data_IF_214410830575
#
_entry.id   IF_214410830575
#
_cell.length_a   1.000
_cell.length_b   1.000
_cell.length_c   1.000
_cell.angle_alpha   90.00
_cell.angle_beta   90.00
_cell.angle_gamma   90.00
#
_symmetry.space_group_name_H-M   'P 1'
#
loop_
_entity.id
_entity.type
_entity.pdbx_description
1 polymer ?
#
# COMPACT_ATOMS: atom_id res chain seq x y z
N UNK A 1 -7.19 14.14 1.88
CA UNK A 1 -8.12 12.84 1.68
C UNK A 1 -9.00 13.85 0.78
N UNK A 2 -9.39 12.79 -0.49
CA UNK A 2 -10.21 13.53 -1.88
C UNK A 2 -11.11 12.74 -1.45
N UNK A 3 -12.05 13.41 -2.16
CA UNK A 3 -13.95 12.92 -2.09
C UNK A 3 -14.17 13.15 -3.56
N UNK A 4 -14.75 12.20 -3.79
CA UNK A 4 -15.72 12.36 -5.27
C UNK A 4 -16.92 11.34 -5.27
N UNK A 5 -17.52 11.10 -6.13
CA UNK A 5 -18.79 9.85 -6.56
C UNK A 5 -17.96 9.16 -7.83
N UNK A 6 -18.20 7.84 -7.86
CA UNK A 6 -17.97 7.30 -9.04
C UNK A 6 -19.15 6.43 -9.07
N UNK A 7 -19.62 6.09 -10.60
CA UNK A 7 -20.77 5.39 -10.96
C UNK A 7 -22.07 5.22 -9.34
N UNK A 8 -22.40 6.67 -8.82
CA UNK A 8 -22.89 6.75 -7.79
C UNK A 8 -22.77 6.40 -6.35
N UNK A 9 -21.52 5.52 -6.32
CA UNK A 9 -21.08 5.29 -5.27
C UNK A 9 -19.80 6.59 -4.80
N UNK A 10 -20.10 6.54 -3.27
CA UNK A 10 -18.89 7.85 -2.70
C UNK A 10 -17.68 7.22 -2.89
N UNK A 11 -16.67 7.97 -2.63
CA UNK A 11 -15.00 7.37 -2.77
C UNK A 11 -14.39 7.96 -2.22
N UNK A 12 -13.87 7.45 -0.66
CA UNK A 12 -12.62 8.47 -0.29
C UNK A 12 -10.99 8.37 -0.24
N UNK A 13 -10.50 9.11 -1.12
CA UNK A 13 -8.92 8.37 -1.62
C UNK A 13 -8.16 9.39 -0.88
N UNK A 14 -6.93 8.52 0.11
CA UNK A 14 -6.04 8.95 0.50
C UNK A 14 -4.60 8.67 -0.24
N UNK A 15 -4.81 7.63 -1.52
CA UNK A 15 -3.89 8.27 -2.54
C UNK A 15 -4.08 9.10 -2.82
N UNK A 16 -2.45 10.08 -3.51
CA UNK A 16 -1.98 11.18 -4.33
C UNK A 16 -2.62 10.76 -5.90
N UNK A 17 -2.41 9.01 -6.20
CA UNK A 17 -2.19 8.70 -7.70
C UNK A 17 -2.52 7.26 -7.64
N UNK A 18 -3.18 7.17 -8.41
CA UNK A 18 -3.44 5.30 -8.55
C UNK A 18 -3.11 5.03 -9.87
N UNK A 19 -2.61 3.67 -10.17
CA UNK A 19 -2.08 3.36 -11.68
C UNK A 19 -3.69 2.84 -12.36
N UNK A 20 -3.38 2.85 -13.63
CA UNK A 20 -4.34 2.82 -14.54
C UNK A 20 -5.72 1.81 -14.18
N UNK A 21 -4.93 0.61 -13.45
CA UNK A 21 -5.35 -1.09 -13.30
C UNK A 21 -6.28 -0.69 -11.84
N UNK A 22 -5.47 -0.12 -10.90
CA UNK A 22 -6.22 -0.07 -9.87
C UNK A 22 -7.94 1.33 -10.00
N UNK A 23 -7.69 2.17 -11.19
CA UNK A 23 -9.20 3.12 -11.54
C UNK A 23 -9.83 2.03 -12.06
N UNK A 24 -9.53 1.24 -13.14
CA UNK A 24 -10.79 0.20 -13.55
C UNK A 24 -10.89 -0.66 -12.67
N UNK A 25 -10.47 -1.28 -11.62
CA UNK A 25 -11.03 -1.69 -10.78
C UNK A 25 -11.96 -1.06 -9.34
N UNK A 26 -11.32 0.04 -9.32
CA UNK A 26 -12.04 1.01 -8.59
C UNK A 26 -13.58 0.96 -9.28
N UNK A 27 -13.66 1.20 -10.37
CA UNK A 27 -15.23 1.75 -11.43
C UNK A 27 -15.63 0.75 -10.86
N UNK A 28 -14.76 -0.92 -11.09
CA UNK A 28 -16.38 -1.69 -10.63
C UNK A 28 -16.63 -2.23 -9.60
N UNK A 29 -15.60 -1.79 -8.79
CA UNK A 29 -16.22 -1.96 -7.69
C UNK A 29 -17.60 -0.84 -6.77
N UNK A 30 -17.16 0.13 -7.20
CA UNK A 30 -18.41 1.31 -7.47
C UNK A 30 -19.75 0.53 -8.26
N UNK A 31 -19.22 0.37 -9.22
CA UNK A 31 -20.60 -0.40 -9.97
C UNK A 31 -21.20 -1.42 -9.08
N UNK A 32 -20.76 -1.83 -7.92
CA UNK A 32 -21.00 -3.31 -7.15
C UNK A 32 -22.73 -2.77 -6.50
N UNK A 33 -23.60 -3.02 -6.61
CA UNK A 33 -25.23 -2.96 -6.60
C UNK A 33 -25.75 -3.43 -4.43
N UNK A 34 -24.37 -4.11 -4.32
CA UNK A 34 -24.22 -4.22 -2.22
C UNK A 34 -23.38 -3.67 -1.52
N UNK A 35 -22.74 -2.48 -2.15
CA UNK A 35 -22.25 -1.84 -1.66
C UNK A 35 -22.31 -0.73 -0.70
N UNK A 36 -22.22 -0.57 0.44
CA UNK A 36 -22.29 -0.42 1.60
C UNK A 36 -21.59 0.97 2.18
N UNK A 37 -21.96 2.63 2.40
CA UNK A 37 -21.62 3.88 2.65
C UNK A 37 -20.73 4.12 1.11
N UNK A 38 -19.53 3.63 1.43
CA UNK A 38 -18.62 3.89 0.23
C UNK A 38 -17.37 3.01 0.01
N UNK A 39 -16.56 3.42 -1.14
CA UNK A 39 -15.10 2.75 -1.51
C UNK A 39 -14.04 4.08 -0.80
N UNK A 40 -13.24 3.14 0.44
CA UNK A 40 -11.41 3.88 0.51
C UNK A 40 -10.59 3.33 0.17
N UNK A 41 -9.86 4.18 -0.18
CA UNK A 41 -8.24 4.16 -1.13
C UNK A 41 -7.47 4.75 -0.39
N UNK A 42 -6.40 3.45 0.43
CA UNK A 42 -5.12 4.02 1.30
C UNK A 42 -4.52 4.81 0.39
N UNK A 43 -3.66 5.31 1.15
CA UNK A 43 -2.52 6.24 0.41
C UNK A 43 -1.46 5.11 -0.64
N UNK A 44 -1.31 3.79 -0.42
CA UNK A 44 -0.08 2.49 -1.07
C UNK A 44 -0.91 1.79 -2.14
N UNK A 45 -2.55 2.73 -2.83
CA UNK A 45 -3.09 1.98 -3.40
C UNK A 45 -2.71 1.61 -4.58
N UNK A 46 -2.58 0.71 -5.49
CA UNK A 46 -2.17 0.46 -6.40
C UNK A 46 -3.27 -1.32 -7.37
N UNK A 47 -2.84 -1.39 -8.41
CA UNK A 47 -3.53 -2.91 -9.16
C UNK A 47 -3.32 -3.84 -8.45
N UNK A 48 -4.58 -4.60 -8.30
CA UNK A 48 -4.73 -5.65 -7.83
C UNK A 48 -5.43 -6.98 -8.89
N UNK A 49 -5.76 -8.11 -8.28
CA UNK A 49 -6.65 -8.44 -9.00
C UNK A 49 -8.09 -9.00 -8.70
N UNK A 50 -9.23 -7.95 -9.61
CA UNK A 50 -10.29 -7.59 -9.47
C UNK A 50 -10.86 -7.00 -7.93
N UNK A 51 -9.36 -6.08 -7.13
CA UNK A 51 -10.05 -5.24 -6.36
C UNK A 51 -8.30 -4.94 -5.95
N UNK A 52 -8.38 -2.69 -5.74
CA UNK A 52 -7.29 -2.93 -6.15
C UNK A 52 -6.72 -2.81 -4.49
N UNK A 53 -5.41 -3.31 -4.76
CA UNK A 53 -4.26 -3.58 -3.00
C UNK A 53 -4.50 -1.97 -2.52
N UNK A 54 -4.89 -1.91 -1.49
CA UNK A 54 -5.10 -0.59 -0.50
C UNK A 54 -6.51 -0.04 -0.63
N UNK A 55 -7.35 -1.09 -1.68
CA UNK A 55 -8.84 -0.68 -1.70
C UNK A 55 -9.50 -1.36 -0.04
N UNK A 56 -10.26 -0.02 0.30
CA UNK A 56 -11.30 -0.79 1.69
C UNK A 56 -12.87 -0.70 1.28
N UNK A 57 -13.89 -1.47 1.35
CA UNK A 57 -14.98 -1.48 1.08
C UNK A 57 -16.08 -2.39 2.07
N UNK A 58 -17.00 -1.81 2.47
CA UNK A 58 -18.13 -2.59 3.57
C UNK A 58 -19.23 -3.29 2.36
N UNK A 59 -19.29 -4.35 2.44
CA UNK A 59 -20.40 -5.23 1.94
C UNK A 59 -22.09 -5.61 3.06
N UNK A 60 -23.28 -5.38 2.24
CA UNK A 60 -24.15 -5.72 3.00
C UNK A 60 -24.45 -6.68 2.61
N UNK A 61 -24.89 -8.11 3.53
CA UNK A 61 -24.72 -8.95 3.49
C UNK A 61 -24.71 -10.08 2.60
N UNK A 62 -23.07 -9.59 2.01
CA UNK A 62 -22.31 -10.47 0.98
C UNK A 62 -21.06 -10.58 0.87
N UNK A 63 -20.53 -11.60 0.34
CA UNK A 63 -19.34 -11.60 0.64
C UNK A 63 -18.48 -11.88 -0.64
N UNK A 64 -17.19 -11.04 -0.80
CA UNK A 64 -17.02 -10.83 -2.08
C UNK A 64 -15.60 -11.61 -2.26
N UNK A 65 -15.37 -12.78 -2.40
CA UNK A 65 -14.27 -13.56 -2.72
C UNK A 65 -12.91 -12.95 -3.33
N UNK A 66 -12.89 -12.40 -4.16
CA UNK A 66 -11.72 -11.41 -4.68
C UNK A 66 -11.40 -10.26 -3.87
N UNK A 67 -11.97 -9.84 -3.12
CA UNK A 67 -11.90 -8.78 -2.23
C UNK A 67 -10.80 -9.16 -0.52
N UNK A 68 -11.52 -10.50 -0.83
CA UNK A 68 -10.52 -11.22 0.51
C UNK A 68 -8.99 -11.43 0.30
N UNK A 69 -8.74 -10.84 -0.84
CA UNK A 69 -7.01 -11.45 -1.26
C UNK A 69 -6.79 -12.74 -0.95
N UNK A 70 -5.65 -12.87 -1.45
CA UNK A 70 -4.62 -13.90 -1.93
C UNK A 70 -4.54 -14.65 -0.55
N UNK A 71 -4.15 -13.40 0.22
CA UNK A 71 -3.45 -13.44 1.64
C UNK A 71 -4.12 -13.13 2.04
N UNK A 72 -5.54 -14.58 3.05
CA UNK A 72 -6.07 -14.05 3.94
C UNK A 72 -5.78 -13.21 5.10
N UNK A 73 -6.22 -12.32 5.01
CA UNK A 73 -5.89 -11.70 6.84
C UNK A 73 -4.81 -10.83 6.42
N UNK A 74 -4.29 -10.24 5.90
CA UNK A 74 -3.07 -9.88 5.49
C UNK A 74 -4.06 -8.44 5.43
N UNK A 75 -4.36 -7.56 6.03
CA UNK A 75 -4.89 -6.26 6.16
C UNK A 75 -4.57 -5.12 7.84
N UNK A 76 -4.16 -4.11 7.17
CA UNK A 76 -3.87 -3.46 8.65
C UNK A 76 -5.14 -2.36 9.30
N UNK A 77 -5.64 -3.24 10.57
CA UNK A 77 -6.51 -1.97 11.74
C UNK A 77 -5.70 -1.11 11.96
N UNK A 78 -6.64 -0.06 11.86
CA UNK A 78 -5.64 1.24 12.45
C UNK A 78 -6.71 1.59 13.29
N UNK A 79 -7.67 1.06 14.18
CA UNK A 79 -8.23 1.15 15.45
C UNK A 79 -7.65 1.75 16.35
N UNK A 80 -8.27 2.97 17.35
CA UNK A 80 -7.57 3.92 18.20
C UNK A 80 -6.67 3.33 19.41
N UNK A 81 -5.60 3.14 19.21
CA UNK A 81 -4.60 3.01 20.50
C UNK A 81 -3.95 1.60 20.21
N UNK A 82 -4.41 1.01 18.85
CA UNK A 82 -3.60 0.02 18.30
C UNK A 82 -2.47 0.21 17.74
N UNK A 83 -1.42 -0.25 17.87
CA UNK A 83 0.00 -0.45 17.89
C UNK A 83 0.18 -0.90 16.25
N UNK A 84 0.48 -1.17 15.36
CA UNK A 84 1.12 -1.66 14.29
C UNK A 84 2.56 -1.18 13.63
N UNK A 85 2.84 -2.15 12.79
CA UNK A 85 3.71 -1.51 11.69
C UNK A 85 3.42 -1.19 10.20
N UNK A 86 4.16 -0.27 9.51
CA UNK A 86 4.03 -0.10 8.02
C UNK A 86 5.35 -0.07 7.47
N UNK A 87 5.47 -1.38 6.65
CA UNK A 87 6.90 -1.61 6.16
C UNK A 87 6.97 -0.46 5.35
N UNK A 88 8.22 0.10 4.87
CA UNK A 88 8.69 0.89 3.17
C UNK A 88 9.00 -0.38 2.37
N UNK A 89 10.25 -0.20 1.98
CA UNK A 89 10.99 -1.03 0.77
C UNK A 89 12.12 -1.44 1.36
N UNK A 90 12.91 -2.13 0.80
CA UNK A 90 14.21 -2.48 1.27
C UNK A 90 15.53 -1.07 1.75
N UNK A 91 15.08 -0.26 0.69
CA UNK A 91 15.59 0.77 0.87
C UNK A 91 15.23 1.92 1.56
N UNK A 92 14.30 1.97 2.31
CA UNK A 92 13.61 2.47 3.04
C UNK A 92 13.07 2.78 4.27
N UNK A 93 12.59 3.67 4.99
CA UNK A 93 12.25 3.68 6.33
C UNK A 93 10.71 2.57 6.58
N UNK A 94 10.89 2.12 7.78
CA UNK A 94 9.28 1.43 7.89
C UNK A 94 8.56 2.15 9.37
N UNK A 95 7.55 2.17 9.72
CA UNK A 95 7.21 2.91 10.66
C UNK A 95 6.21 1.93 11.65
N UNK A 96 6.60 2.07 12.87
CA UNK A 96 5.84 1.41 13.90
C UNK A 96 4.74 3.06 13.99
N UNK A 97 3.32 2.87 14.09
CA UNK A 97 2.34 3.53 14.03
C UNK A 97 1.06 2.73 15.34
N UNK A 98 0.80 4.10 15.88
CA UNK A 98 -0.89 4.31 16.61
C UNK A 98 -1.87 3.99 15.62
N UNK A 99 -2.74 3.55 15.66
CA UNK A 99 -4.24 4.30 15.22
C UNK A 99 -4.75 5.10 15.65
N UNK A 100 -5.95 5.82 14.69
CA UNK A 100 -6.64 6.94 15.24
C UNK A 100 -8.12 6.59 14.96
N UNK A 101 -8.51 5.53 14.80
CA UNK A 101 -9.69 4.92 14.65
C UNK A 101 -10.84 5.79 13.47
N UNK A 102 -10.42 6.46 12.60
CA UNK A 102 -10.79 7.15 11.29
C UNK A 102 -11.69 6.51 11.02
N UNK A 103 -13.11 6.68 11.33
CA UNK A 103 -14.29 5.79 10.79
C UNK A 103 -14.55 5.75 9.25
N UNK A 104 -13.66 7.07 8.40
CA UNK A 104 -14.22 7.17 6.48
C UNK A 104 -12.88 6.04 6.16
N UNK A 105 -12.06 5.53 6.87
CA UNK A 105 -11.40 4.46 6.53
C UNK A 105 -11.65 3.00 6.55
N UNK A 106 -12.94 3.06 7.33
CA UNK A 106 -13.27 1.88 7.64
C UNK A 106 -12.44 1.21 9.16
N UNK A 107 -11.43 2.17 9.76
CA UNK A 107 -11.17 1.93 10.49
C UNK A 107 -9.54 1.45 9.99
N UNK A 108 -9.34 1.53 8.98
CA UNK A 108 -8.05 0.89 8.01
C UNK A 108 -6.62 1.63 7.64
N UNK A 109 -5.67 1.63 7.38
CA UNK A 109 -4.41 2.51 7.28
C UNK A 109 -3.69 1.72 5.90
N UNK A 110 -2.87 2.45 5.44
CA UNK A 110 -1.90 1.53 4.39
C UNK A 110 -1.49 0.12 4.75
N UNK A 111 -1.10 -0.67 4.34
CA UNK A 111 -0.51 -1.68 5.09
C UNK A 111 1.06 -1.72 4.37
N UNK A 112 1.45 -0.59 3.66
CA UNK A 112 3.02 -0.87 3.47
C UNK A 112 3.30 0.77 2.75
N UNK A 113 4.37 0.54 1.70
CA UNK A 113 4.73 1.71 0.67
C UNK A 113 3.61 1.40 -0.29
N UNK A 114 3.17 0.10 -0.81
CA UNK A 114 2.77 0.41 -2.02
C UNK A 114 3.70 -0.10 -3.15
N UNK A 115 2.73 -0.52 -3.94
CA UNK A 115 4.30 -0.56 -5.26
C UNK A 115 3.77 0.36 -6.33
N UNK A 116 4.88 0.58 -7.09
CA UNK A 116 4.61 1.68 -8.37
C UNK A 116 4.60 0.65 -9.81
N UNK A 117 5.39 -0.28 -9.55
CA UNK A 117 5.27 -1.72 -10.65
C UNK A 117 5.35 -3.02 -10.46
N UNK A 118 4.94 -3.52 -10.95
CA UNK A 118 5.02 -5.24 -10.57
C UNK A 118 6.33 -5.87 -11.09
N UNK A 119 6.97 -6.95 -10.03
CA UNK A 119 7.92 -7.45 -10.16
C UNK A 119 8.93 -7.71 -11.30
N UNK A 120 8.09 -8.26 -12.15
CA UNK A 120 8.69 -8.65 -13.32
C UNK A 120 8.79 -7.64 -14.26
N UNK A 121 8.39 -6.39 -14.03
CA UNK A 121 8.69 -5.08 -14.56
C UNK A 121 9.89 -4.44 -14.10
N UNK A 122 9.93 -4.47 -12.28
CA UNK A 122 11.06 -3.90 -11.73
C UNK A 122 12.32 -5.30 -12.03
N UNK A 123 12.23 -6.33 -12.33
CA UNK A 123 13.13 -7.16 -13.02
C UNK A 123 13.59 -6.59 -14.53
N UNK A 124 12.83 -6.12 -15.19
CA UNK A 124 13.09 -5.82 -16.89
C UNK A 124 13.31 -4.74 -16.93
N UNK A 125 13.41 -3.22 -15.82
CA UNK A 125 13.41 -2.28 -16.18
C UNK A 125 14.62 -1.23 -15.10
N UNK A 126 14.70 -2.13 -14.38
CA UNK A 126 15.76 -1.21 -13.14
C UNK A 126 17.21 -1.61 -13.46
N UNK A 127 17.65 -0.97 -12.39
CA UNK A 127 19.56 -1.06 -12.76
C UNK A 127 20.06 -1.71 -11.82
N UNK A 128 20.47 -3.18 -12.01
CA UNK A 128 21.17 -3.75 -10.82
C UNK A 128 22.07 -3.13 -9.93
N UNK A 129 23.16 -1.83 -10.90
CA UNK A 129 24.25 -1.37 -10.26
C UNK A 129 23.45 -0.06 -9.98
N UNK A 130 22.48 0.53 -10.29
CA UNK A 130 21.63 1.64 -9.59
C UNK A 130 21.33 1.44 -7.92
N UNK A 131 20.70 0.61 -8.40
CA UNK A 131 20.02 -0.69 -6.92
C UNK A 131 21.03 -0.63 -5.70
N UNK A 132 22.04 -1.57 -6.35
CA UNK A 132 23.29 -1.38 -5.31
C UNK A 132 23.75 -0.68 -4.79
N UNK A 133 24.49 0.69 -5.43
CA UNK A 133 24.63 1.80 -5.11
C UNK A 133 24.08 2.52 -4.33
N UNK A 134 22.39 2.51 -4.04
CA UNK A 134 21.91 3.20 -3.80
C UNK A 134 21.85 2.29 -1.79
N UNK A 135 21.70 1.12 -1.60
CA UNK A 135 21.70 0.30 -0.91
C UNK A 135 23.18 0.87 -0.46
N UNK A 136 24.28 0.59 -0.80
CA UNK A 136 25.79 1.20 -0.55
C UNK A 136 26.02 2.43 0.63
N UNK A 137 25.29 3.43 -0.48
CA UNK A 137 24.88 5.24 0.08
C UNK A 137 24.68 4.73 0.92
N UNK A 138 23.47 4.28 1.65
CA UNK A 138 22.45 4.20 2.75
C UNK A 138 23.18 3.29 3.97
N UNK A 139 24.43 2.66 3.57
CA UNK A 139 25.08 1.89 4.54
C UNK A 139 24.08 0.38 4.91
N UNK A 140 23.36 -0.28 3.71
CA UNK A 140 22.38 -1.49 4.21
C UNK A 140 23.13 -2.01 3.86
N UNK A 141 23.21 -3.75 4.62
CA UNK A 141 23.47 -4.61 4.43
C UNK A 141 22.76 -5.72 3.54
N UNK A 142 23.12 -5.62 2.18
CA UNK A 142 21.78 -6.46 1.00
C UNK A 142 22.46 -7.98 0.54
N UNK A 143 21.87 -8.11 0.03
CA UNK A 143 21.75 -9.87 -0.83
C UNK A 143 21.82 -8.92 -2.61
N UNK A 144 21.79 -8.45 -2.82
CA UNK A 144 21.26 -8.09 -4.35
C UNK A 144 22.63 -8.40 -5.19
N UNK A 145 22.68 -9.82 -5.77
CA UNK A 145 23.76 -10.04 -7.11
C UNK A 145 23.64 -10.06 -7.82
N UNK A 146 21.74 -10.45 -8.60
CA UNK A 146 21.54 -10.61 -9.91
C UNK A 146 20.36 -9.88 -10.25
N UNK A 147 19.90 -9.91 -11.61
CA UNK A 147 19.47 -9.16 -11.90
C UNK A 147 17.56 -9.51 -11.30
N UNK A 148 17.14 -10.60 -11.59
CA UNK A 148 16.13 -11.27 -10.60
C UNK A 148 15.72 -10.85 -9.51
N UNK A 149 16.89 -10.20 -8.25
CA UNK A 149 17.12 -10.01 -7.23
C UNK A 149 16.10 -8.98 -6.94
N UNK A 150 15.92 -7.81 -8.07
CA UNK A 150 15.47 -6.86 -8.31
C UNK A 150 13.88 -6.58 -8.50
N UNK A 151 13.14 -8.30 -8.11
CA UNK A 151 11.69 -7.60 -8.39
C UNK A 151 11.01 -7.12 -7.12
N UNK A 152 11.89 -6.71 -5.98
CA UNK A 152 11.70 -6.86 -4.56
C UNK A 152 12.50 -4.90 -4.34
N UNK A 153 12.73 -4.97 -5.47
CA UNK A 153 14.04 -3.56 -5.07
C UNK A 153 13.41 -2.35 -4.47
N UNK A 154 14.30 -1.42 -4.22
CA UNK A 154 13.54 -0.32 -3.46
C UNK A 154 12.70 0.60 -4.41
N UNK A 155 13.37 0.75 -5.51
CA UNK A 155 12.61 1.51 -6.51
C UNK A 155 11.60 0.87 -7.20
N UNK A 156 11.00 0.00 -6.76
CA UNK A 156 9.63 -0.62 -7.54
C UNK A 156 8.11 -0.10 -6.30
N UNK A 157 8.72 0.63 -5.54
CA UNK A 157 7.98 1.19 -4.44
C UNK A 157 7.49 2.80 -4.14
N UNK A 158 6.53 2.95 -4.09
CA UNK A 158 6.23 4.32 -3.93
C UNK A 158 6.81 5.09 -2.95
N UNK A 159 7.17 6.23 -2.41
CA UNK A 159 7.74 6.98 -1.69
C UNK A 159 6.96 6.26 -0.29
N UNK A 160 7.79 6.00 0.78
CA UNK A 160 7.02 5.39 2.51
C UNK A 160 6.67 7.20 3.18
N UNK A 161 7.63 8.09 2.77
CA UNK A 161 7.75 8.78 3.60
C UNK A 161 6.42 9.96 3.06
N UNK A 162 5.81 9.51 1.63
CA UNK A 162 4.63 10.53 1.18
C UNK A 162 3.48 9.96 1.60
N UNK A 163 3.56 8.85 2.01
CA UNK A 163 2.26 7.31 1.78
C UNK A 163 2.25 7.78 3.18
N UNK A 164 2.76 8.07 4.31
CA UNK A 164 2.55 8.45 5.39
C UNK A 164 2.07 10.11 5.81
N UNK A 165 2.75 10.41 5.20
CA UNK A 165 1.96 12.05 4.79
C UNK A 165 0.72 12.07 4.90
N UNK A 166 0.50 11.15 3.46
CA UNK A 166 -0.87 11.33 3.14
C UNK A 166 -2.18 10.67 3.98
N UNK A 167 -1.42 9.66 5.17
CA UNK A 167 -2.28 9.44 6.24
C UNK A 167 -2.43 9.42 7.64
N UNK A 168 -1.66 11.06 7.65
CA UNK A 168 -1.59 11.64 8.81
C UNK A 168 -2.95 11.38 10.11
N UNK A 169 -3.90 11.37 8.91
CA UNK A 169 -5.61 11.16 9.82
C UNK A 169 -6.17 9.93 10.28
N UNK A 170 -4.93 9.01 9.53
CA UNK A 170 -5.55 7.62 9.85
C UNK A 170 -4.58 7.18 10.91
N UNK A 171 -3.51 7.53 11.04
CA UNK A 171 -2.27 6.89 12.51
C UNK A 171 -1.69 8.00 12.80
N UNK A 172 -0.81 7.69 13.70
CA UNK A 172 -0.09 8.25 14.34
C UNK A 172 1.47 7.57 14.30
N UNK A 173 2.97 8.30 13.33
CA UNK A 173 4.10 7.60 14.32
C UNK A 173 4.60 7.93 15.50
N UNK A 174 4.69 6.67 16.08
CA UNK A 174 5.69 6.83 17.59
C UNK A 174 7.12 6.54 16.91
N UNK A 175 7.34 5.73 15.65
CA UNK A 175 8.83 5.36 15.78
C UNK A 175 9.46 5.51 14.18
N UNK A 176 10.16 6.14 13.60
CA UNK A 176 10.44 5.89 12.35
C UNK A 176 12.05 4.60 12.78
N UNK A 177 12.18 3.92 11.81
CA UNK A 177 12.99 2.94 11.81
C UNK A 177 14.11 2.73 10.40
N UNK A 178 15.15 3.01 10.23
CA UNK A 178 15.44 2.81 9.27
C UNK A 178 16.52 1.50 9.23
N UNK A 179 16.65 0.88 8.02
CA UNK A 179 16.67 -0.52 8.12
C UNK A 179 18.41 -0.43 7.78
N UNK A 180 19.02 -1.43 8.32
CA UNK A 180 20.39 -1.83 8.45
C UNK A 180 20.89 -3.28 7.98
N UNK A 181 20.31 -3.86 7.34
CA UNK A 181 20.39 -4.88 6.41
C UNK A 181 19.12 -5.71 5.94
N UNK A 182 19.07 -6.31 4.64
CA UNK A 182 18.09 -7.01 3.88
C UNK A 182 19.06 -8.21 3.83
N UNK A 183 17.64 -9.36 4.40
CA UNK A 183 18.24 -10.64 4.05
C UNK A 183 16.77 -11.12 3.05
N UNK A 184 17.05 -11.46 2.16
CA UNK A 184 16.15 -12.13 1.03
C UNK A 184 16.46 -14.00 0.73
N UNK A 185 15.64 -14.36 1.07
CA UNK A 185 15.34 -15.82 1.18
C UNK A 185 15.16 -16.39 -0.47
#
# INVERSE_FOLDING_TARGET
>A
MKEFVLNGAPVKMWAKLIDHKAWLELNNLCSLPFLFHHVALMPDAHGGVGMPIGGVLAARKVVVPNAVGVDIGCGMCAAEGVVGIIPGSQGTRSYIVEGLGNPDSFLSSSHGAGRCMSRTEAVNTLSLEEEIAKMDALNIVHGLRYQNDLDEAASAYKDIDEVMALQSDLVRIKVALSPVAVIKG
#
